data_IF_988984163482
#
_entry.id   IF_988984163482
#
_cell.length_a   1.000
_cell.length_b   1.000
_cell.length_c   1.000
_cell.angle_alpha   90.00
_cell.angle_beta   90.00
_cell.angle_gamma   90.00
#
_symmetry.space_group_name_H-M   'P 1'
#
loop_
_entity.id
_entity.type
_entity.pdbx_description
1 polymer ?
#
# COMPACT_ATOMS: atom_id res chain seq x y z
N UNK A 1 -18.20 1.05 -5.52
CA UNK A 1 -17.41 0.41 -5.31
C UNK A 1 -18.00 0.57 -3.64
N UNK A 2 -17.25 -0.37 -2.82
CA UNK A 2 -18.22 -0.10 -1.67
C UNK A 2 -17.87 -1.42 -0.52
N UNK A 3 -18.03 -1.21 0.88
CA UNK A 3 -18.73 -2.60 1.62
C UNK A 3 -20.08 -2.60 1.64
N UNK A 4 -20.43 -3.52 0.96
CA UNK A 4 -22.07 -4.13 0.87
C UNK A 4 -22.47 -5.18 1.84
N UNK A 5 -21.76 -5.58 2.84
CA UNK A 5 -21.75 -6.08 3.87
C UNK A 5 -22.71 -7.77 3.75
N UNK A 6 -21.90 -8.41 2.61
CA UNK A 6 -23.15 -9.32 2.00
C UNK A 6 -21.85 -10.51 0.84
N UNK A 7 -21.69 -11.29 1.28
CA UNK A 7 -21.01 -12.28 0.75
C UNK A 7 -21.79 -13.00 -0.54
N UNK A 8 -20.63 -13.03 -1.95
CA UNK A 8 -21.61 -13.54 -3.07
C UNK A 8 -21.20 -15.62 -2.83
N UNK A 9 -20.35 -15.92 -2.62
CA UNK A 9 -20.52 -17.38 -2.26
C UNK A 9 -19.52 -17.76 -1.20
N UNK A 10 -19.94 -18.89 -0.53
CA UNK A 10 -19.60 -20.13 0.82
C UNK A 10 -18.08 -19.78 1.38
N UNK A 11 -16.98 -19.67 -0.09
CA UNK A 11 -15.98 -20.04 0.38
C UNK A 11 -15.40 -18.27 0.68
N UNK A 12 -15.89 -17.42 0.54
CA UNK A 12 -15.90 -15.83 0.79
C UNK A 12 -15.93 -15.48 2.53
N UNK A 13 -17.03 -16.30 2.99
CA UNK A 13 -17.10 -16.30 4.58
C UNK A 13 -16.92 -17.67 5.29
N UNK A 14 -15.78 -17.44 6.22
CA UNK A 14 -14.97 -18.18 7.46
C UNK A 14 -15.40 -18.33 8.58
N UNK A 15 -15.13 -18.78 9.57
CA UNK A 15 -15.66 -18.80 10.70
C UNK A 15 -17.42 -18.56 10.65
N UNK A 16 -18.02 -18.48 10.38
CA UNK A 16 -18.87 -18.20 10.54
C UNK A 16 -20.04 -18.45 9.22
N UNK A 17 -21.82 -18.70 9.86
CA UNK A 17 -22.71 -19.31 8.65
C UNK A 17 -22.85 -18.30 7.61
N UNK A 18 -22.73 -19.30 6.63
CA UNK A 18 -23.00 -18.78 5.10
C UNK A 18 -24.74 -18.66 4.97
N UNK A 19 -25.41 -17.13 4.67
CA UNK A 19 -26.63 -16.98 4.21
C UNK A 19 -26.38 -17.17 2.60
N UNK A 20 -27.38 -18.68 2.30
CA UNK A 20 -27.35 -18.54 0.75
C UNK A 20 -28.26 -17.86 0.23
N UNK A 21 -29.55 -17.89 1.26
CA UNK A 21 -30.47 -16.59 0.20
C UNK A 21 -29.83 -15.12 0.38
N UNK A 22 -29.24 -14.67 1.14
CA UNK A 22 -29.04 -13.54 1.46
C UNK A 22 -27.90 -13.05 -0.26
N UNK A 23 -27.07 -14.41 -0.36
CA UNK A 23 -25.86 -14.42 -1.69
C UNK A 23 -26.65 -14.57 -2.86
N UNK A 24 -27.88 -15.77 -2.93
CA UNK A 24 -28.57 -15.36 -4.26
C UNK A 24 -29.36 -14.29 -4.70
N UNK A 25 -29.86 -12.99 -3.44
CA UNK A 25 -30.29 -12.28 -3.46
C UNK A 25 -29.60 -11.14 -4.43
N UNK A 26 -28.54 -11.16 -3.79
CA UNK A 26 -27.17 -10.26 -3.71
C UNK A 26 -26.69 -10.06 -5.29
N UNK A 27 -26.55 -11.84 -5.56
CA UNK A 27 -26.01 -12.47 -7.12
C UNK A 27 -27.19 -11.67 -7.87
N UNK A 28 -28.38 -11.92 -8.04
CA UNK A 28 -29.17 -11.50 -8.62
C UNK A 28 -29.34 -9.82 -9.07
N UNK A 29 -28.98 -9.44 -7.91
CA UNK A 29 -29.02 -8.16 -8.06
C UNK A 29 -27.57 -7.33 -9.07
N UNK A 30 -26.71 -8.08 -8.82
CA UNK A 30 -25.01 -7.96 -9.35
C UNK A 30 -25.53 -8.38 -10.79
N UNK A 31 -26.27 -9.47 -11.28
CA UNK A 31 -26.78 -9.82 -12.25
C UNK A 31 -27.30 -8.73 -13.43
N UNK A 32 -28.52 -8.87 -12.56
CA UNK A 32 -29.88 -8.18 -12.72
C UNK A 32 -29.54 -6.95 -13.68
N UNK A 33 -28.64 -5.90 -12.80
CA UNK A 33 -27.74 -4.54 -13.35
C UNK A 33 -27.09 -4.19 -14.24
N UNK A 34 -26.53 -5.45 -14.90
CA UNK A 34 -25.04 -5.80 -15.79
C UNK A 34 -24.21 -5.46 -15.87
N UNK A 35 -23.76 -5.73 -13.77
CA UNK A 35 -22.41 -5.28 -12.84
C UNK A 35 -21.87 -6.57 -13.43
N UNK A 36 -20.48 -6.67 -13.61
CA UNK A 36 -19.37 -7.63 -13.13
C UNK A 36 -18.47 -7.67 -11.70
N UNK A 37 -18.18 -8.82 -11.22
CA UNK A 37 -17.24 -8.28 -10.04
C UNK A 37 -15.58 -8.20 -10.58
N UNK A 38 -14.84 -7.24 -9.97
CA UNK A 38 -13.37 -6.66 -10.29
C UNK A 38 -12.62 -7.88 -9.92
N UNK A 39 -11.81 -8.76 -10.17
CA UNK A 39 -10.85 -9.81 -9.94
C UNK A 39 -10.24 -8.93 -8.77
N UNK A 40 -10.16 -9.76 -7.19
CA UNK A 40 -9.67 -9.43 -6.15
C UNK A 40 -7.95 -10.17 -6.40
N UNK A 41 -7.06 -9.54 -5.91
CA UNK A 41 -5.86 -9.51 -5.74
C UNK A 41 -4.91 -9.70 -4.39
N UNK A 42 -4.30 -10.78 -4.10
CA UNK A 42 -3.78 -10.43 -2.53
C UNK A 42 -4.53 -11.00 -1.64
N UNK A 43 -5.17 -10.67 -0.68
CA UNK A 43 -5.65 -11.53 0.63
C UNK A 43 -7.31 -11.94 0.03
N UNK A 44 -7.63 -13.23 0.50
CA UNK A 44 -8.84 -13.36 0.13
C UNK A 44 -9.91 -12.81 0.68
N UNK A 45 -10.05 -12.18 2.28
CA UNK A 45 -10.91 -11.35 2.59
C UNK A 45 -10.67 -9.89 2.67
N UNK A 46 -11.87 -9.17 2.67
CA UNK A 46 -11.64 -7.74 3.31
C UNK A 46 -12.06 -7.29 4.53
N UNK A 47 -12.59 -8.50 5.52
CA UNK A 47 -13.29 -8.31 6.91
C UNK A 47 -12.08 -9.29 7.45
N UNK A 48 -12.16 -9.05 8.45
CA UNK A 48 -11.60 -10.09 9.53
C UNK A 48 -11.66 -9.54 10.76
N UNK A 49 -11.96 -10.49 11.92
CA UNK A 49 -13.21 -10.02 12.88
C UNK A 49 -11.43 -10.19 14.12
N UNK A 50 -11.55 -8.77 14.83
CA UNK A 50 -10.11 -9.17 16.03
C UNK A 50 -10.14 -10.28 16.32
N UNK A 51 -10.58 -11.06 16.46
CA UNK A 51 -10.51 -12.49 17.27
C UNK A 51 -9.38 -13.53 15.79
N UNK A 52 -9.75 -12.80 14.85
CA UNK A 52 -9.41 -14.08 13.26
C UNK A 52 -10.32 -15.30 13.65
N UNK A 53 -10.94 -15.59 14.20
CA UNK A 53 -12.44 -16.82 13.90
C UNK A 53 -13.27 -16.28 13.04
N UNK A 54 -13.34 -15.21 12.39
CA UNK A 54 -14.56 -15.04 11.57
C UNK A 54 -13.80 -14.05 10.74
N UNK A 55 -14.44 -13.97 9.15
CA UNK A 55 -13.69 -13.54 7.94
C UNK A 55 -14.59 -13.70 6.78
N UNK A 56 -14.99 -12.48 6.13
CA UNK A 56 -15.47 -12.25 5.13
C UNK A 56 -14.91 -11.12 3.75
N UNK A 57 -15.11 -11.56 2.62
CA UNK A 57 -15.13 -10.32 1.75
C UNK A 57 -16.25 -10.19 1.28
N UNK A 58 -16.34 -8.54 2.14
CA UNK A 58 -17.25 -7.45 2.17
C UNK A 58 -17.18 -6.66 1.16
N UNK A 59 -16.20 -6.06 0.64
CA UNK A 59 -15.15 -4.99 0.01
C UNK A 59 -15.04 -5.23 -1.48
N UNK A 60 -16.32 -4.72 -2.39
CA UNK A 60 -16.18 -4.95 -3.83
C UNK A 60 -16.24 -4.11 -5.03
N UNK A 61 -15.14 -3.92 -6.02
CA UNK A 61 -15.41 -3.23 -7.37
C UNK A 61 -16.57 -4.69 -8.33
N UNK A 62 -17.80 -3.49 -8.07
CA UNK A 62 -18.40 -3.84 -9.36
C UNK A 62 -18.75 -3.13 -10.50
N UNK A 63 -18.13 -3.40 -11.46
CA UNK A 63 -17.97 -2.61 -12.55
C UNK A 63 -18.87 -3.68 -14.11
N UNK A 64 -19.19 -2.04 -15.21
CA UNK A 64 -20.16 -2.36 -16.26
C UNK A 64 -19.45 -3.60 -17.49
N UNK A 65 -19.83 -3.92 -18.35
CA UNK A 65 -18.41 -4.88 -19.00
C UNK A 65 -18.28 -3.98 -20.25
N UNK A 66 -18.67 -2.78 -20.14
CA UNK A 66 -18.33 -1.68 -21.36
C UNK A 66 -16.92 -0.95 -20.23
N UNK A 67 -16.96 -0.82 -19.08
CA UNK A 67 -16.04 -0.65 -18.12
C UNK A 67 -14.34 -1.40 -18.35
N UNK A 68 -14.82 -3.06 -18.08
CA UNK A 68 -13.69 -3.46 -18.77
C UNK A 68 -13.09 -3.83 -20.17
N UNK A 69 -14.23 -3.72 -21.32
CA UNK A 69 -14.01 -3.48 -22.60
C UNK A 69 -12.84 -2.88 -22.77
N UNK A 70 -12.72 -1.16 -21.98
CA UNK A 70 -12.08 -0.08 -22.15
C UNK A 70 -10.97 -0.72 -21.27
N UNK A 71 -10.84 -0.83 -20.26
CA UNK A 71 -9.67 -1.22 -19.37
C UNK A 71 -9.58 -2.54 -19.38
N UNK A 72 -9.25 -4.18 -19.84
CA UNK A 72 -9.11 -5.22 -19.95
C UNK A 72 -8.10 -5.79 -19.20
N UNK A 73 -7.00 -4.86 -18.23
CA UNK A 73 -6.06 -5.27 -17.60
C UNK A 73 -6.61 -4.42 -15.61
N UNK A 74 -7.65 -3.95 -16.02
CA UNK A 74 -7.94 -3.70 -14.60
C UNK A 74 -8.51 -4.67 -13.34
N UNK A 75 -7.49 -4.69 -12.51
CA UNK A 75 -7.70 -5.45 -11.03
C UNK A 75 -8.30 -4.82 -9.65
N UNK A 76 -8.45 -5.47 -8.86
CA UNK A 76 -8.46 -4.74 -7.43
C UNK A 76 -7.46 -5.37 -6.66
N UNK A 77 -6.52 -5.28 -5.66
CA UNK A 77 -5.35 -5.26 -4.58
C UNK A 77 -6.36 -4.77 -3.32
N UNK A 78 -6.38 -6.16 -2.58
CA UNK A 78 -6.32 -5.76 -1.03
C UNK A 78 -4.88 -5.51 -0.24
N UNK A 79 -4.97 -4.98 0.28
CA UNK A 79 -3.74 -3.95 1.01
C UNK A 79 -4.12 -3.93 2.51
N UNK A 80 -2.59 -3.92 3.17
CA UNK A 80 -2.50 -3.97 4.93
C UNK A 80 -3.90 -3.73 5.14
N UNK A 81 -4.39 -4.22 6.19
CA UNK A 81 -5.65 -3.44 7.52
C UNK A 81 -4.99 -2.54 8.32
N UNK A 82 -3.62 -2.87 8.66
CA UNK A 82 -2.73 -2.03 10.01
C UNK A 82 -3.80 -2.37 10.86
N UNK A 83 -4.61 -1.25 11.76
CA UNK A 83 -5.75 -1.27 12.71
C UNK A 83 -7.17 -1.39 12.33
N UNK A 84 -6.99 -1.31 10.92
CA UNK A 84 -8.52 -1.68 10.95
C UNK A 84 -8.68 -3.14 11.02
N UNK A 85 -10.20 -3.10 10.77
CA UNK A 85 -11.13 -4.71 10.76
C UNK A 85 -11.54 -4.77 9.56
N UNK A 86 -10.94 -3.90 8.28
CA UNK A 86 -11.11 -3.90 6.75
C UNK A 86 -10.00 -3.93 6.26
N UNK A 87 -9.73 -4.18 5.21
CA UNK A 87 -8.82 -4.45 4.69
C UNK A 87 -9.07 -3.58 3.54
N UNK A 88 -8.10 -2.27 3.20
CA UNK A 88 -8.68 -1.32 2.41
C UNK A 88 -7.96 -2.43 0.70
N UNK A 89 -9.03 -1.90 -0.08
CA UNK A 89 -9.13 -2.43 -1.89
C UNK A 89 -8.59 -1.41 -2.51
N UNK A 90 -7.59 -1.43 -3.05
CA UNK A 90 -7.25 -0.40 -4.49
C UNK A 90 -6.92 -0.64 -6.21
N UNK A 91 -8.57 -0.33 -6.29
CA UNK A 91 -8.79 -0.42 -7.93
C UNK A 91 -7.65 0.31 -8.84
N UNK A 92 -7.09 -0.94 -9.79
CA UNK A 92 -5.51 -0.48 -10.69
C UNK A 92 -6.06 -1.47 -12.14
N UNK A 93 -5.57 -0.38 -13.05
CA UNK A 93 -5.16 -0.89 -14.50
C UNK A 93 -3.83 -1.05 -14.98
N UNK A 94 -3.07 -0.50 -14.57
CA UNK A 94 -1.54 -0.24 -14.96
C UNK A 94 -0.84 0.36 -14.19
N UNK A 95 0.28 -0.38 -13.49
CA UNK A 95 1.52 0.14 -12.85
C UNK A 95 2.25 0.82 -13.92
N UNK A 96 1.97 2.25 -13.71
CA UNK A 96 2.92 3.03 -14.63
C UNK A 96 4.51 3.81 -14.47
N UNK A 97 5.18 3.70 -14.35
CA UNK A 97 6.26 4.42 -14.44
C UNK A 97 6.27 5.69 -14.82
N UNK A 98 6.46 6.36 -13.80
CA UNK A 98 6.09 7.64 -14.63
C UNK A 98 7.20 8.53 -14.32
N UNK A 99 8.20 7.71 -14.53
CA UNK A 99 10.02 7.68 -14.90
C UNK A 99 10.26 8.36 -13.23
N UNK A 100 11.63 9.21 -13.80
CA UNK A 100 12.43 9.43 -12.33
C UNK A 100 11.78 10.78 -11.59
N UNK A 101 11.59 10.50 -9.96
CA UNK A 101 10.86 11.58 -9.43
C UNK A 101 11.68 12.71 -9.28
N UNK A 102 11.37 13.73 -9.15
CA UNK A 102 11.82 15.03 -9.83
C UNK A 102 12.07 15.35 -8.24
N UNK A 103 13.42 15.76 -8.62
CA UNK A 103 13.90 16.17 -6.88
C UNK A 103 13.26 17.68 -6.80
N UNK A 104 12.56 17.43 -5.34
CA UNK A 104 11.72 18.56 -4.64
C UNK A 104 12.89 18.75 -3.32
N UNK A 105 12.58 20.29 -3.21
CA UNK A 105 13.69 20.76 -1.63
C UNK A 105 12.62 20.86 -0.85
N UNK A 106 12.23 20.40 -0.03
CA UNK A 106 11.41 21.13 1.31
C UNK A 106 11.64 21.93 1.85
N UNK A 107 11.40 23.11 2.74
CA UNK A 107 11.63 24.23 3.87
C UNK A 107 11.87 23.11 4.89
N UNK A 108 10.86 22.33 5.42
CA UNK A 108 10.81 21.38 6.83
C UNK A 108 12.14 20.71 6.30
N UNK A 109 13.09 20.79 5.74
CA UNK A 109 14.86 19.49 5.86
C UNK A 109 15.49 20.31 6.54
N UNK A 110 15.34 21.67 6.52
CA UNK A 110 16.11 22.65 7.54
C UNK A 110 16.21 22.75 8.45
N UNK A 111 15.14 21.97 9.00
CA UNK A 111 14.79 21.89 10.60
C UNK A 111 15.14 20.66 11.22
N UNK A 112 15.96 19.65 10.19
CA UNK A 112 16.10 18.42 10.85
C UNK A 112 17.56 18.24 11.03
N UNK A 113 18.07 17.51 12.58
CA UNK A 113 19.45 17.96 13.13
C UNK A 113 19.86 17.00 12.37
N UNK A 114 20.90 17.91 11.65
CA UNK A 114 22.14 17.39 11.22
C UNK A 114 22.01 17.82 9.93
N UNK A 115 21.10 18.25 9.25
CA UNK A 115 21.18 18.29 8.24
C UNK A 115 22.17 19.59 7.21
N UNK A 116 21.86 20.69 8.09
CA UNK A 116 23.11 21.62 8.28
C UNK A 116 24.62 21.43 7.94
N UNK A 117 24.77 20.71 8.68
CA UNK A 117 25.94 19.92 8.77
C UNK A 117 26.30 19.02 7.68
N UNK A 118 25.21 18.22 7.27
CA UNK A 118 25.75 17.65 5.95
C UNK A 118 25.91 18.27 4.60
N UNK A 119 25.25 19.62 4.66
CA UNK A 119 25.14 20.33 3.52
C UNK A 119 26.43 20.96 3.69
N UNK A 120 26.70 21.59 4.81
CA UNK A 120 28.00 22.42 5.00
C UNK A 120 29.52 21.41 4.25
N UNK A 121 29.41 20.38 4.95
CA UNK A 121 30.46 19.01 4.64
C UNK A 121 30.89 18.66 3.16
N UNK A 122 29.60 18.34 2.75
CA UNK A 122 29.33 18.18 1.54
C UNK A 122 29.99 19.13 0.52
N UNK A 123 29.68 20.24 0.85
CA UNK A 123 29.56 21.53 0.04
C UNK A 123 31.15 21.68 0.23
N UNK A 124 32.03 21.75 1.04
CA UNK A 124 33.38 21.63 1.49
C UNK A 124 34.11 20.97 0.87
N UNK A 125 33.60 19.82 1.06
CA UNK A 125 34.61 18.34 0.75
C UNK A 125 34.65 18.49 -0.95
N UNK A 126 33.67 19.46 -2.06
CA UNK A 126 33.62 19.08 -3.38
C UNK A 126 35.05 19.69 -3.68
N UNK A 127 35.65 19.35 -4.28
CA UNK A 127 37.24 19.30 -5.34
C UNK A 127 37.12 19.13 -6.71
N UNK A 128 36.46 19.88 -7.56
CA UNK A 128 36.15 20.18 -8.97
C UNK A 128 37.38 21.23 -9.71
N UNK A 129 38.00 20.54 -11.21
CA UNK A 129 39.06 20.87 -11.82
C UNK A 129 37.83 21.46 -12.88
N UNK A 130 37.66 22.22 -13.08
CA UNK A 130 36.58 23.10 -13.96
C UNK A 130 37.58 24.32 -14.51
N UNK A 131 37.47 24.88 -15.49
CA UNK A 131 37.94 26.44 -15.82
C UNK A 131 36.89 27.35 -15.86
N UNK A 132 35.52 26.44 -15.96
CA UNK A 132 34.45 27.76 -16.01
C UNK A 132 33.62 27.52 -14.90
N UNK A 133 33.57 28.45 -13.93
CA UNK A 133 33.16 28.96 -12.74
C UNK A 133 31.51 28.27 -12.66
N UNK A 134 30.63 28.81 -14.02
CA UNK A 134 29.30 28.57 -14.11
C UNK A 134 29.10 27.03 -13.94
N UNK A 135 30.25 26.06 -14.85
CA UNK A 135 30.15 25.15 -14.96
C UNK A 135 30.16 23.97 -13.27
N UNK A 136 31.37 24.48 -13.13
CA UNK A 136 31.88 24.30 -11.56
C UNK A 136 30.76 24.19 -10.30
N UNK A 137 29.83 25.51 -10.28
CA UNK A 137 28.80 25.75 -9.16
C UNK A 137 27.60 24.46 -9.64
N UNK A 138 27.10 24.67 -10.86
CA UNK A 138 25.88 23.90 -11.18
C UNK A 138 26.55 22.44 -10.97
N UNK A 139 27.67 21.80 -11.41
CA UNK A 139 28.43 20.58 -11.03
C UNK A 139 28.08 19.97 -9.42
N UNK A 140 28.67 21.18 -8.49
CA UNK A 140 28.62 20.98 -6.90
C UNK A 140 27.10 21.25 -6.77
N UNK A 141 26.17 21.67 -7.62
CA UNK A 141 24.77 21.51 -6.97
C UNK A 141 24.19 20.05 -6.70
N UNK A 142 24.68 19.70 -8.35
CA UNK A 142 24.05 18.20 -8.52
C UNK A 142 24.51 17.13 -8.05
N UNK A 143 26.05 17.52 -7.35
CA UNK A 143 26.49 16.76 -6.00
C UNK A 143 25.79 16.62 -5.17
N UNK A 144 25.52 17.62 -4.63
CA UNK A 144 25.26 18.16 -3.65
C UNK A 144 23.51 17.96 -3.48
N UNK A 145 22.94 17.88 -4.61
CA UNK A 145 21.33 17.00 -4.65
C UNK A 145 21.16 15.88 -4.50
N UNK A 146 22.40 14.73 -5.02
CA UNK A 146 22.20 13.73 -4.49
C UNK A 146 22.76 13.12 -3.04
N UNK A 147 23.42 14.15 -2.46
CA UNK A 147 24.09 13.47 -1.18
C UNK A 147 22.88 13.81 -0.40
N UNK A 148 21.96 15.36 -0.75
CA UNK A 148 20.19 15.39 0.03
C UNK A 148 19.83 14.14 0.21
N UNK A 149 19.68 13.86 -1.69
CA UNK A 149 18.51 12.59 -1.87
C UNK A 149 18.94 11.62 -0.62
N UNK A 150 20.02 11.19 -0.80
CA UNK A 150 20.40 9.61 -0.04
C UNK A 150 20.23 10.02 1.58
N UNK A 151 21.12 11.34 1.84
CA UNK A 151 20.89 11.54 3.30
C UNK A 151 19.09 11.40 3.68
N UNK A 152 18.08 12.32 2.95
CA UNK A 152 16.65 12.23 3.54
C UNK A 152 16.10 10.45 3.67
N UNK A 153 16.75 9.88 2.42
CA UNK A 153 16.26 8.21 2.49
C UNK A 153 17.12 7.92 3.53
N UNK A 154 18.06 7.66 4.27
CA UNK A 154 18.60 7.24 5.52
C UNK A 154 17.71 7.79 6.69
N UNK A 155 17.67 9.47 6.64
CA UNK A 155 17.17 9.92 7.89
C UNK A 155 15.49 9.54 7.97
N UNK A 156 15.05 9.61 6.86
CA UNK A 156 13.25 8.58 6.69
C UNK A 156 13.58 7.58 7.01
N UNK A 157 14.09 6.67 6.75
CA UNK A 157 14.63 5.26 7.35
C UNK A 157 14.66 4.71 8.48
N UNK A 158 15.77 5.95 9.37
CA UNK A 158 15.78 5.68 11.03
C UNK A 158 14.72 6.13 11.67
N UNK A 159 13.83 7.47 11.29
CA UNK A 159 12.73 7.93 11.97
C UNK A 159 11.57 6.68 11.51
N UNK A 160 11.67 5.86 10.60
CA UNK A 160 10.61 5.15 10.52
C UNK A 160 10.73 3.42 10.64
N UNK A 161 12.04 3.42 10.82
CA UNK A 161 12.66 1.59 11.25
C UNK A 161 12.35 1.35 12.21
N UNK A 162 11.54 1.28 13.37
CA UNK A 162 10.36 0.70 14.36
C UNK A 162 9.11 0.50 13.40
N UNK A 163 8.63 1.54 13.03
CA UNK A 163 7.28 1.54 12.32
C UNK A 163 7.29 0.69 11.62
N UNK A 164 8.56 0.65 10.18
CA UNK A 164 8.41 -0.53 8.76
C UNK A 164 8.27 -1.58 9.77
N UNK A 165 8.99 -1.96 11.03
CA UNK A 165 9.60 -3.59 11.31
C UNK A 165 7.99 -4.00 11.97
N UNK A 166 7.38 -2.99 12.64
CA UNK A 166 6.17 -3.39 13.24
C UNK A 166 4.90 -3.21 12.07
N UNK A 167 5.26 -2.78 10.80
CA UNK A 167 3.89 -3.07 9.58
C UNK A 167 4.57 -4.45 9.21
N UNK A 168 5.82 -4.41 9.24
CA UNK A 168 6.56 -5.51 8.29
C UNK A 168 6.02 -7.16 9.00
N UNK A 169 5.58 -7.08 10.49
CA UNK A 169 5.51 -8.16 11.63
C UNK A 169 4.14 -8.10 11.56
N UNK A 170 3.42 -7.38 11.59
CA UNK A 170 1.82 -7.41 11.06
C UNK A 170 1.01 -7.79 10.14
N UNK A 171 1.87 -7.48 8.81
CA UNK A 171 1.76 -8.06 7.59
C UNK A 171 1.49 -9.31 7.39
N UNK A 172 3.26 -10.35 8.19
CA UNK A 172 3.32 -11.66 8.20
C UNK A 172 2.00 -12.36 8.87
N UNK A 173 2.18 -11.46 10.11
CA UNK A 173 0.50 -12.10 10.54
C UNK A 173 -0.81 -12.56 9.75
N UNK A 174 -0.74 -11.28 9.68
CA UNK A 174 -2.23 -11.12 8.92
C UNK A 174 -2.07 -12.16 7.27
N UNK A 175 -1.28 -11.88 6.68
CA UNK A 175 -0.93 -13.16 6.11
C UNK A 175 -1.19 -14.62 6.00
N UNK A 176 -0.76 -15.29 7.66
CA UNK A 176 -0.90 -16.34 7.88
C UNK A 176 -2.19 -16.64 8.37
N UNK A 177 -2.61 -15.52 9.26
CA UNK A 177 -4.58 -15.47 8.97
C UNK A 177 -5.10 -16.22 8.06
N UNK A 178 -4.84 -15.00 6.89
CA UNK A 178 -5.57 -15.72 5.50
C UNK A 178 -5.45 -17.05 5.28
N UNK A 179 -4.47 -17.08 5.29
CA UNK A 179 -3.62 -18.97 5.12
C UNK A 179 -4.73 -19.87 6.12
N UNK A 180 -5.40 -18.97 6.91
CA UNK A 180 -6.03 -20.33 7.95
C UNK A 180 -5.11 -20.76 9.07
N UNK A 181 -3.96 -20.40 9.40
CA UNK A 181 -2.94 -20.42 10.00
C UNK A 181 -3.19 -19.73 11.24
N UNK A 182 -4.34 -20.23 11.84
CA UNK A 182 -4.39 -18.96 13.14
C UNK A 182 -4.04 -19.92 14.60
N UNK A 183 -3.09 -19.45 15.26
CA UNK A 183 -3.00 -20.20 16.56
C UNK A 183 -3.00 -18.82 17.47
N UNK A 184 -3.38 -19.46 18.74
CA UNK A 184 -3.80 -18.13 19.88
C UNK A 184 -2.55 -17.16 20.10
N UNK A 185 -1.59 -17.63 20.11
CA UNK A 185 -0.04 -17.34 20.08
C UNK A 185 0.04 -16.23 19.05
N UNK A 186 -0.01 -16.02 17.79
CA UNK A 186 -0.19 -15.45 16.70
C UNK A 186 -0.98 -14.54 16.74
N UNK A 187 -2.53 -14.61 17.38
CA UNK A 187 -3.51 -13.43 17.52
C UNK A 187 -2.63 -12.41 18.54
N UNK A 188 -2.29 -13.48 19.92
CA UNK A 188 -1.61 -12.33 21.03
C UNK A 188 -0.63 -11.43 20.31
N UNK A 189 0.72 -12.09 19.35
CA UNK A 189 1.22 -10.95 19.01
C UNK A 189 0.92 -9.93 18.59
N UNK A 190 -0.36 -10.19 17.84
CA UNK A 190 -1.31 -8.74 16.96
C UNK A 190 -1.72 -8.13 17.57
N UNK A 191 -2.18 -8.03 19.24
CA UNK A 191 -2.73 -7.18 19.88
C UNK A 191 -1.72 -6.30 20.47
#
# INVERSE_FOLDING_TARGET
MGDFNEVRRMEERWGSVFNACGADVFNSFISGSGLTECQLEGYSFTWAHPSAKKMSKLDRFLMTNGLLAIFPHISAISLDRHLSDHMPILLREVIVDYGATLFRFYHSWLGLLGFDQMVMSTWNSIVLDDSNNMIRFKKKLQILKKEICAWIAIYNRNQNGHIQEIKSKLKNIDQMVDQGMVTDDILLSRM
#
